data_IF_318515838955
#
_entry.id   IF_318515838955
#
_cell.length_a   1.000
_cell.length_b   1.000
_cell.length_c   1.000
_cell.angle_alpha   90.00
_cell.angle_beta   90.00
_cell.angle_gamma   90.00
#
_symmetry.space_group_name_H-M   'P 1'
#
loop_
_entity.id
_entity.type
_entity.pdbx_description
1 polymer ?
#
# COMPACT_ATOMS: atom_id res chain seq x y z
N UNK A 1 13.76 -7.17 -8.85
CA UNK A 1 13.99 -5.89 -8.92
C UNK A 1 12.99 -5.06 -8.19
N UNK A 2 13.20 -3.45 -8.28
CA UNK A 2 12.29 -2.92 -7.51
C UNK A 2 10.51 -3.17 -8.13
N UNK A 3 10.55 -2.93 -9.53
CA UNK A 3 9.45 -3.39 -9.81
C UNK A 3 8.94 -4.72 -9.95
N UNK A 4 9.41 -5.24 -9.39
CA UNK A 4 8.60 -7.03 -9.15
C UNK A 4 8.88 -7.08 -7.46
N UNK A 5 8.70 -5.81 -6.57
CA UNK A 5 8.56 -5.35 -5.21
C UNK A 5 7.00 -4.87 -5.16
N UNK A 6 6.59 -5.29 -3.84
CA UNK A 6 5.99 -4.60 -2.89
C UNK A 6 5.89 -4.30 -1.45
N UNK A 7 5.74 -3.18 -0.97
CA UNK A 7 5.89 -2.86 0.51
C UNK A 7 4.97 -2.77 1.04
N UNK A 8 4.55 -3.42 2.38
CA UNK A 8 3.15 -2.95 3.10
C UNK A 8 3.97 -2.29 4.27
N UNK A 9 3.95 -0.98 4.28
CA UNK A 9 3.89 -0.06 5.33
C UNK A 9 2.98 0.75 6.14
N UNK A 10 3.23 0.96 7.55
CA UNK A 10 2.46 1.82 8.69
C UNK A 10 3.02 2.95 8.86
N UNK A 11 4.06 3.81 8.63
CA UNK A 11 4.31 5.05 9.16
C UNK A 11 4.61 5.73 7.66
N UNK A 12 4.53 7.09 7.88
CA UNK A 12 5.05 7.70 6.64
C UNK A 12 6.76 7.68 6.15
N UNK A 13 7.81 7.68 7.72
CA UNK A 13 8.53 7.28 7.30
C UNK A 13 9.02 6.44 6.40
N UNK A 14 8.22 5.36 6.68
CA UNK A 14 8.52 3.88 5.95
C UNK A 14 8.48 4.16 4.49
N UNK A 15 7.19 4.84 4.59
CA UNK A 15 6.81 4.94 2.97
C UNK A 15 7.43 5.86 2.43
N UNK A 16 8.08 6.87 2.88
CA UNK A 16 8.98 7.68 2.41
C UNK A 16 10.49 6.72 1.73
N UNK A 17 10.53 5.86 2.55
CA UNK A 17 12.15 5.15 2.39
C UNK A 17 11.55 4.07 1.02
N UNK A 18 10.53 3.35 0.70
CA UNK A 18 10.03 2.83 -0.18
C UNK A 18 9.51 3.60 -1.63
N UNK A 19 8.96 4.99 -1.33
CA UNK A 19 9.16 5.59 -2.61
C UNK A 19 10.18 6.19 -2.87
N UNK A 20 11.20 6.32 -2.02
CA UNK A 20 12.65 6.53 -2.61
C UNK A 20 13.44 5.71 -3.33
N UNK A 21 12.93 4.21 -2.74
CA UNK A 21 13.79 3.17 -3.55
C UNK A 21 13.03 2.78 -4.90
N UNK A 22 11.77 3.60 -5.42
CA UNK A 22 10.99 2.89 -6.32
C UNK A 22 10.17 1.57 -6.06
N UNK A 23 9.68 1.70 -5.06
CA UNK A 23 9.12 0.09 -5.07
C UNK A 23 7.42 0.86 -4.65
N UNK A 24 6.80 -0.20 -5.47
CA UNK A 24 5.41 0.27 -4.81
C UNK A 24 4.73 0.33 -3.75
N UNK A 25 3.92 1.27 -2.85
CA UNK A 25 3.73 0.69 -1.37
C UNK A 25 2.10 0.71 -1.42
N UNK A 26 1.86 -0.50 -0.63
CA UNK A 26 0.38 0.28 0.62
C UNK A 26 0.58 0.75 1.79
N UNK A 27 -0.19 1.44 1.85
CA UNK A 27 0.03 2.11 3.20
C UNK A 27 -1.28 1.61 3.78
N UNK A 28 -0.92 1.01 5.54
CA UNK A 28 -1.97 0.87 6.23
C UNK A 28 -2.01 1.38 7.52
N UNK A 29 -2.96 2.17 7.91
CA UNK A 29 -2.75 3.22 8.99
C UNK A 29 -4.24 4.07 9.01
N UNK A 30 -4.75 4.18 10.25
CA UNK A 30 -5.89 5.61 10.30
C UNK A 30 -6.07 5.93 9.91
N UNK A 31 -4.85 6.94 9.25
CA UNK A 31 -5.00 8.16 8.18
C UNK A 31 -4.40 8.08 6.80
N UNK A 32 -4.54 6.89 6.63
CA UNK A 32 -3.97 6.77 5.19
C UNK A 32 -4.39 7.62 3.96
N UNK A 33 -5.59 8.17 4.02
CA UNK A 33 -6.43 8.51 3.49
C UNK A 33 -5.62 10.57 3.21
N UNK A 34 -4.93 10.85 4.44
CA UNK A 34 -3.83 11.67 4.26
C UNK A 34 -3.28 12.35 2.67
N UNK A 35 -3.11 13.30 2.48
CA UNK A 35 -2.72 13.72 0.84
C UNK A 35 -1.21 13.23 1.14
N UNK A 36 -0.54 13.10 1.94
CA UNK A 36 1.22 12.80 2.25
C UNK A 36 1.31 11.46 1.56
N UNK A 37 0.25 10.55 1.69
CA UNK A 37 0.14 9.30 1.33
C UNK A 37 -0.30 9.14 -0.66
N UNK A 38 -1.01 10.25 -0.38
CA UNK A 38 -1.34 9.91 -2.12
C UNK A 38 -0.79 9.34 -3.10
N UNK A 39 0.61 9.01 -3.04
CA UNK A 39 1.54 8.68 -4.12
C UNK A 39 1.34 6.96 -3.74
N UNK A 40 0.96 5.96 -2.72
CA UNK A 40 0.79 5.12 -2.28
C UNK A 40 -0.18 4.25 -3.72
N UNK A 41 0.45 3.30 -3.97
CA UNK A 41 -0.58 2.00 -4.78
C UNK A 41 -1.49 1.59 -4.56
N UNK A 42 -2.06 1.55 -2.72
CA UNK A 42 -2.80 1.34 -2.34
C UNK A 42 -2.92 2.40 -0.40
N UNK A 43 -4.59 2.56 -0.26
CA UNK A 43 -4.43 2.79 0.88
C UNK A 43 -5.96 2.32 1.84
N UNK A 44 -5.29 1.63 3.13
CA UNK A 44 -6.46 1.41 4.07
C UNK A 44 -5.90 1.56 5.32
N UNK A 45 -7.08 1.69 6.26
CA UNK A 45 -7.31 1.88 7.55
C UNK A 45 -6.60 0.66 7.92
N UNK A 46 -6.85 -0.29 8.01
CA UNK A 46 -6.32 -1.59 8.87
C UNK A 46 -6.01 -2.53 7.72
N UNK A 47 -5.25 -3.89 8.13
CA UNK A 47 -5.48 -4.75 7.79
C UNK A 47 -6.39 -5.80 7.02
N UNK A 48 -7.81 -6.12 8.08
CA UNK A 48 -8.36 -6.76 7.54
C UNK A 48 -9.18 -5.77 6.14
N UNK A 49 -9.22 -4.65 6.03
CA UNK A 49 -9.65 -3.81 5.11
C UNK A 49 -8.72 -4.26 3.42
N UNK A 50 -7.25 -4.09 3.84
CA UNK A 50 -6.58 -4.72 2.49
C UNK A 50 -6.68 -6.27 2.46
N UNK A 51 -7.19 -7.43 3.08
CA UNK A 51 -7.22 -8.46 2.34
C UNK A 51 -8.46 -8.51 2.23
N UNK A 52 -9.66 -7.70 2.84
CA UNK A 52 -10.90 -8.22 1.65
C UNK A 52 -10.54 -7.51 0.44
N UNK A 53 -9.76 -5.90 0.33
CA UNK A 53 -10.06 -5.53 -1.32
C UNK A 53 -9.24 -6.86 -2.14
N UNK A 54 -8.27 -7.44 -1.87
CA UNK A 54 -7.10 -8.36 -2.26
C UNK A 54 -8.82 -9.60 -2.70
N UNK A 55 -9.19 -9.98 -1.96
CA UNK A 55 -10.15 -10.92 -1.92
C UNK A 55 -11.32 -10.77 -2.86
N UNK A 56 -12.02 -9.18 -3.08
CA UNK A 56 -12.54 -8.97 -3.88
C UNK A 56 -12.33 -8.53 -5.04
N UNK A 57 -10.62 -8.85 -5.72
CA UNK A 57 -10.13 -9.33 -6.92
C UNK A 57 -10.99 -9.86 -7.64
N UNK A 58 -11.18 -9.64 -9.00
CA UNK A 58 -11.95 -11.29 -9.57
C UNK A 58 -11.11 -12.11 -9.84
N UNK A 59 -10.80 -12.91 -9.25
CA UNK A 59 -10.30 -13.92 -8.84
C UNK A 59 -9.05 -14.48 -10.36
N UNK A 60 -8.52 -12.89 -9.89
CA UNK A 60 -7.19 -12.27 -11.67
C UNK A 60 -7.79 -13.57 -12.47
N UNK A 61 -8.94 -13.19 -12.35
CA UNK A 61 -9.40 -13.64 -14.14
C UNK A 61 -8.46 -14.45 -14.38
N UNK A 62 -8.43 -15.52 -13.51
CA UNK A 62 -7.50 -16.85 -13.89
C UNK A 62 -8.46 -17.58 -14.52
#
# INVERSE_FOLDING_TARGET
NASQCLVIEDSFTGFCAAQSAGIATIVIAEDSQHARFQAAAGRYQTLPELLEALSAEPAAAV
#
